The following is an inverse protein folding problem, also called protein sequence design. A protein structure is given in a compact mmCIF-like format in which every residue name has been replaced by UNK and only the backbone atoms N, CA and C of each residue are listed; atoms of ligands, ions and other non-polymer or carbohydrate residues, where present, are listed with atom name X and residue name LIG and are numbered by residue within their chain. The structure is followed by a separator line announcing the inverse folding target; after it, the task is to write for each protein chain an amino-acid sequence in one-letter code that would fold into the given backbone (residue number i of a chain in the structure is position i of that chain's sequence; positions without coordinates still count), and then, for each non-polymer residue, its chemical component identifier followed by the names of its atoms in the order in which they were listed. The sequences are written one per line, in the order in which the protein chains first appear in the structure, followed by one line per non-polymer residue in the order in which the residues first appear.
data_IF_696337563961
#
_entry.id   IF_696337563961
#
_cell.length_a   1.000
_cell.length_b   1.000
_cell.length_c   1.000
_cell.angle_alpha   90.00
_cell.angle_beta   90.00
_cell.angle_gamma   90.00
#
_symmetry.space_group_name_H-M   'P 1'
#
loop_
_entity.id
_entity.type
_entity.pdbx_description
1 polymer ?
#
# COMPACT_ATOMS: atom_id res chain seq x y z
N UNK A 1 12.79 6.02 -2.78
CA UNK A 1 13.00 5.34 -1.21
C UNK A 1 11.32 6.47 -0.87
N UNK A 2 11.85 7.64 -1.18
CA UNK A 2 10.70 8.86 -0.64
C UNK A 2 9.80 9.01 -1.24
N UNK A 3 9.29 8.65 -2.84
CA UNK A 3 8.29 8.80 -3.66
C UNK A 3 7.26 7.09 -3.31
N UNK A 4 8.44 6.03 -2.27
CA UNK A 4 7.44 4.71 -2.28
C UNK A 4 6.72 4.93 -0.96
N UNK A 5 7.69 5.58 -0.19
CA UNK A 5 7.15 5.79 1.19
C UNK A 5 5.62 7.09 0.89
N UNK A 6 5.58 7.51 0.19
CA UNK A 6 4.47 8.71 -0.23
C UNK A 6 3.40 7.79 -1.01
N UNK A 7 3.77 6.75 -1.92
CA UNK A 7 2.60 5.44 -1.90
C UNK A 7 2.08 4.82 -1.12
N UNK A 8 3.06 4.53 -0.33
CA UNK A 8 2.06 4.05 0.60
C UNK A 8 1.40 4.41 1.82
N UNK A 9 1.65 5.36 1.93
CA UNK A 9 1.10 6.77 3.00
C UNK A 9 -0.29 6.48 2.24
N UNK A 10 -0.94 6.83 1.03
CA UNK A 10 -1.76 7.09 -0.10
C UNK A 10 -2.55 5.72 0.35
N UNK A 11 -1.90 4.23 -0.07
CA UNK A 11 -2.51 3.08 -0.26
C UNK A 11 -3.00 3.34 1.55
N UNK A 12 -2.33 3.41 2.82
CA UNK A 12 -3.13 3.23 3.69
C UNK A 12 -4.34 4.51 4.22
N UNK A 13 -3.96 5.39 3.62
CA UNK A 13 -5.32 6.32 3.76
C UNK A 13 -6.20 5.81 3.33
N UNK A 14 -6.38 5.28 1.68
CA UNK A 14 -7.77 4.52 1.47
C UNK A 14 -7.95 3.28 1.78
N UNK A 15 -7.27 2.62 2.72
CA UNK A 15 -7.55 1.33 3.44
C UNK A 15 -8.29 1.99 4.71
N UNK A 16 -7.75 3.20 5.31
CA UNK A 16 -7.96 3.64 6.77
C UNK A 16 -10.00 4.56 6.32
N UNK A 17 -9.73 5.27 4.84
CA UNK A 17 -11.56 5.43 4.58
C UNK A 17 -12.65 4.00 4.01
N UNK A 18 -11.91 3.04 3.79
CA UNK A 18 -12.85 2.14 3.37
C UNK A 18 -13.08 1.52 4.83
N UNK A 19 -12.42 0.98 5.91
CA UNK A 19 -12.31 0.69 7.33
C UNK A 19 -13.33 1.56 8.05
N UNK A 20 -13.26 2.95 7.27
CA UNK A 20 -14.73 3.90 7.72
C UNK A 20 -15.76 3.47 7.23
N UNK A 21 -15.59 3.43 5.80
CA UNK A 21 -16.69 2.87 5.58
C UNK A 21 -17.52 2.07 5.61
N UNK A 22 -16.78 0.50 5.99
CA UNK A 22 -17.21 -0.40 6.82
C UNK A 22 -18.33 -0.45 7.92
N UNK A 23 -17.70 0.47 8.95
CA UNK A 23 -17.84 1.04 10.73
C UNK A 23 -18.88 1.61 10.22
N UNK A 24 -19.75 2.74 9.14
CA UNK A 24 -20.49 2.78 8.46
C UNK A 24 -21.31 2.54 7.99
N UNK A 25 -21.50 1.39 7.07
CA UNK A 25 -22.14 0.03 6.85
C UNK A 25 -22.53 -0.38 7.67
N UNK A 26 -21.90 -0.80 8.69
CA UNK A 26 -22.48 -1.80 10.31
C UNK A 26 -23.26 -0.94 10.87
N UNK A 27 -23.29 0.24 11.06
CA UNK A 27 -24.03 1.63 11.21
C UNK A 27 -25.96 1.59 11.01
N UNK A 28 -25.74 1.68 10.04
CA UNK A 28 -26.73 1.20 8.35
C UNK A 28 -27.23 0.02 8.78
N UNK A 29 -26.78 -1.33 8.79
CA UNK A 29 -27.07 -2.05 8.90
C UNK A 29 -27.73 -2.32 10.01
N UNK A 30 -27.36 -1.92 11.20
CA UNK A 30 -27.79 -1.95 12.39
C UNK A 30 -28.97 -0.81 13.06
N UNK A 31 -28.82 0.14 11.95
CA UNK A 31 -30.23 0.57 12.04
C UNK A 31 -31.56 -0.12 11.19
N UNK A 32 -31.39 -0.36 10.19
CA UNK A 32 -32.35 -1.26 9.49
C UNK A 32 -32.64 -2.45 10.01
N UNK A 33 -31.70 -3.41 10.95
CA UNK A 33 -32.54 -4.24 11.83
C UNK A 33 -33.24 -3.97 13.01
N UNK A 34 -32.96 -2.29 13.75
CA UNK A 34 -33.77 -2.02 14.35
C UNK A 34 -34.91 -1.99 14.14
N UNK A 35 -35.26 -1.22 13.07
CA UNK A 35 -36.71 -1.21 12.45
C UNK A 35 -37.27 0.52 12.83
N UNK A 36 -38.32 0.88 12.38
CA UNK A 36 -38.80 2.11 13.18
C UNK A 36 -39.33 2.14 14.58
N UNK A 37 -39.97 1.25 15.19
CA UNK A 37 -40.58 1.08 16.61
C UNK A 37 -39.77 -0.17 17.23
N UNK A 38 -38.76 0.01 17.69
CA UNK A 38 -38.28 -1.03 18.72
C UNK A 38 -38.06 -0.62 19.89
N UNK A 39 -39.47 -0.95 20.61
CA UNK A 39 -39.02 -0.61 22.55
C UNK A 39 -37.60 -0.79 23.52
N UNK A 40 -36.60 -2.19 22.48
CA UNK A 40 -35.46 -2.31 22.91
C UNK A 40 -34.44 -1.34 21.79
N UNK A 41 -34.86 -0.29 21.11
CA UNK A 41 -33.46 0.38 20.54
C UNK A 41 -32.76 1.24 21.39
N UNK A 42 -33.00 1.93 22.74
CA UNK A 42 -32.15 2.39 23.17
C UNK A 42 -31.24 1.26 24.12
N UNK A 43 -31.68 -0.31 24.64
CA UNK A 43 -30.86 -1.50 25.27
C UNK A 43 -29.88 -1.69 23.81
N UNK A 44 -30.60 -2.18 22.92
CA UNK A 44 -29.47 -2.52 21.97
C UNK A 44 -28.59 -1.98 21.44
N UNK A 45 -29.10 -0.70 21.06
CA UNK A 45 -27.75 0.26 21.14
C UNK A 45 -26.90 0.54 22.06
N UNK A 46 -27.26 0.57 23.61
CA UNK A 46 -25.88 0.53 24.51
C UNK A 46 -25.68 -0.75 24.14
N UNK A 47 -25.95 -1.98 24.28
CA UNK A 47 -25.34 -3.18 24.48
C UNK A 47 -24.16 -2.95 22.78
N UNK A 48 -24.57 -2.35 21.72
CA UNK A 48 -23.68 -2.04 20.61
C UNK A 48 -22.88 -1.00 21.02
N UNK A 49 -22.71 -0.01 21.95
CA UNK A 49 -21.97 0.98 22.30
C UNK A 49 -21.08 0.50 23.24
N UNK A 50 -20.82 -0.50 24.59
CA UNK A 50 -20.38 -0.68 25.14
C UNK A 50 -19.48 -1.52 24.34
N UNK A 51 -18.18 -0.63 24.88
CA UNK A 51 -16.93 -1.11 24.69
C UNK A 51 -16.56 -2.45 25.71
N UNK A 52 -16.65 -3.30 25.40
CA UNK A 52 -15.36 -4.86 26.36
C UNK A 52 -14.19 -4.45 25.82
N UNK A 53 -13.68 -4.55 27.02
CA UNK A 53 -11.93 -4.63 27.32
C UNK A 53 -11.46 -6.17 26.87
N UNK A 54 -11.25 -6.21 24.96
CA UNK A 54 -10.63 -7.80 24.48
C UNK A 54 -9.64 -7.71 25.18
N UNK A 55 -9.21 -8.67 26.42
CA UNK A 55 -8.38 -9.01 27.08
C UNK A 55 -7.51 -10.02 25.85
N UNK A 56 -6.69 -9.64 25.18
CA UNK A 56 -5.96 -10.06 23.91
C UNK A 56 -5.60 -11.05 24.52
N UNK A 57 -6.01 -12.40 24.42
CA UNK A 57 -5.65 -14.25 23.90
C UNK A 57 -4.09 -13.91 23.85
N UNK A 58 -3.32 -14.20 25.12
CA UNK A 58 -1.13 -14.13 24.73
C UNK A 58 -1.63 -15.97 23.84
N UNK A 59 -1.42 -15.94 22.73
CA UNK A 59 -0.72 -16.97 22.60
C UNK A 59 0.72 -16.90 22.88
N UNK A 60 0.98 -18.08 23.85
CA UNK A 60 1.76 -18.57 24.45
C UNK A 60 3.17 -19.14 23.70
N UNK A 61 3.91 -17.98 22.54
CA UNK A 61 5.38 -18.55 22.49
C UNK A 61 6.00 -18.11 22.98
N UNK A 62 7.49 -18.90 24.05
CA UNK A 62 8.26 -18.62 25.01
C UNK A 62 9.21 -18.76 23.49
N UNK A 63 9.93 -17.58 23.78
CA UNK A 63 11.62 -17.27 23.31
C UNK A 63 11.62 -16.68 24.27
N UNK A 64 13.09 -16.25 24.51
CA UNK A 64 13.96 -15.84 25.42
C UNK A 64 14.83 -14.21 24.23
N UNK A 65 14.97 -13.22 24.49
CA UNK A 65 16.05 -12.70 25.25
C UNK A 65 16.43 -11.11 25.24
N UNK A 66 17.20 -10.57 26.90
CA UNK A 66 18.05 -9.40 26.10
C UNK A 66 17.04 -8.16 26.66
N UNK A 67 16.80 -7.38 27.98
CA UNK A 67 17.04 -6.00 28.19
C UNK A 67 17.05 -4.74 26.87
N UNK A 68 16.50 -3.75 27.22
CA UNK A 68 16.83 -2.32 26.80
C UNK A 68 16.20 -1.31 27.25
N UNK A 69 16.80 -0.88 28.38
CA UNK A 69 15.39 0.31 29.10
C UNK A 69 15.57 1.28 28.39
N UNK A 70 14.58 1.89 28.48
CA UNK A 70 13.67 3.22 28.43
C UNK A 70 12.50 3.75 28.75
N UNK A 71 12.34 4.10 30.09
CA UNK A 71 11.47 4.88 30.67
C UNK A 71 11.47 6.11 30.10
N UNK A 72 10.51 6.58 29.64
CA UNK A 72 9.61 8.03 29.51
C UNK A 72 8.32 7.42 29.88
N UNK A 73 7.82 7.76 31.00
CA UNK A 73 6.27 7.83 31.25
C UNK A 73 5.90 9.67 31.05
N UNK A 74 5.37 9.37 29.58
CA UNK A 74 4.48 10.83 29.23
C UNK A 74 2.76 10.24 29.67
N UNK A 75 2.62 10.62 30.65
CA UNK A 75 1.01 10.76 31.21
C UNK A 75 0.61 12.28 30.81
N UNK A 76 0.14 11.88 29.88
CA UNK A 76 -0.67 13.05 29.78
C UNK A 76 -2.52 12.85 29.70
N UNK A 77 -2.84 12.64 30.73
CA UNK A 77 -4.11 13.06 31.19
C UNK A 77 -4.89 14.27 30.24
N UNK A 78 -6.08 13.41 29.52
CA UNK A 78 -7.26 14.18 29.45
C UNK A 78 -8.07 14.29 30.15
N UNK A 79 -7.91 15.22 30.79
CA UNK A 79 -9.52 15.90 31.62
C UNK A 79 -10.57 16.16 30.52
N UNK A 80 -11.16 15.68 31.00
CA UNK A 80 -12.75 15.74 30.40
C UNK A 80 -13.50 15.67 31.08
N UNK A 81 -13.50 16.89 32.18
CA UNK A 81 -14.81 16.89 32.87
C UNK A 81 -16.03 17.37 32.03
N UNK A 82 -16.97 16.84 32.21
CA UNK A 82 -18.61 16.92 32.13
C UNK A 82 -18.94 16.42 33.03
N UNK A 83 -19.16 17.52 34.03
CA UNK A 83 -20.39 17.67 34.96
C UNK A 83 -21.87 17.37 34.67
N UNK A 84 -22.42 16.88 35.87
CA UNK A 84 -23.28 16.15 36.03
C UNK A 84 -24.43 16.87 35.82
N UNK A 85 -25.60 16.35 34.96
CA UNK A 85 -26.73 16.32 36.32
C UNK A 85 -28.20 15.61 35.47
N UNK A 86 -28.83 14.99 36.61
CA UNK A 86 -29.84 14.59 36.48
C UNK A 86 -30.90 13.76 35.26
N UNK A 87 -31.23 12.15 36.09
CA UNK A 87 -32.30 11.80 36.41
C UNK A 87 -31.68 10.34 36.88
N UNK A 88 -31.96 10.56 38.50
CA UNK A 88 -31.90 9.13 38.96
C UNK A 88 -33.15 8.58 38.65
N UNK A 89 -33.12 7.53 38.37
CA UNK A 89 -33.95 5.74 38.51
C UNK A 89 -33.24 4.63 39.05
N UNK A 90 -33.53 4.32 39.98
CA UNK A 90 -33.56 3.35 40.73
C UNK A 90 -33.25 1.80 39.46
N UNK A 91 -32.21 0.94 39.87
CA UNK A 91 -32.10 -0.55 39.98
C UNK A 91 -32.39 -1.13 39.03
N UNK A 92 -31.43 -1.81 38.42
CA UNK A 92 -31.03 -2.99 38.17
C UNK A 92 -29.60 -3.52 36.98
N UNK A 93 -29.05 -4.33 38.19
CA UNK A 93 -27.32 -4.51 37.60
C UNK A 93 -28.14 -6.06 36.63
N UNK A 94 -28.63 -5.35 35.77
CA UNK A 94 -29.26 -6.47 34.31
C UNK A 94 -28.16 -6.57 33.76
N UNK A 95 -27.80 -8.09 34.27
CA UNK A 95 -26.92 -8.67 33.09
C UNK A 95 -27.23 -8.86 31.41
N UNK A 96 -26.42 -8.14 31.24
CA UNK A 96 -26.44 -8.43 29.90
C UNK A 96 -26.35 -9.31 28.99
N UNK A 97 -26.37 -10.54 29.36
CA UNK A 97 -26.17 -11.85 28.83
C UNK A 97 -27.35 -12.58 28.51
N UNK A 98 -28.46 -11.98 29.06
CA UNK A 98 -29.96 -12.72 29.14
C UNK A 98 -30.72 -11.65 28.53
N UNK A 99 -31.52 -12.77 27.52
CA UNK A 99 -32.46 -11.74 26.52
C UNK A 99 -33.37 -11.47 27.31
N UNK A 100 -34.05 -10.39 27.51
CA UNK A 100 -35.80 -10.10 28.27
C UNK A 100 -36.37 -10.73 27.74
N UNK A 101 -37.45 -11.59 28.01
CA UNK A 101 -38.53 -12.46 27.84
C UNK A 101 -39.77 -11.70 26.60
N UNK A 102 -39.60 -11.17 25.84
CA UNK A 102 -40.07 -10.56 24.73
C UNK A 102 -39.22 -10.01 24.07
N UNK A 103 -38.07 -10.12 23.66
CA UNK A 103 -36.89 -9.95 22.32
C UNK A 103 -37.07 -10.87 21.84
N UNK A 104 -37.07 -10.67 20.67
CA UNK A 104 -36.51 -11.95 19.32
C UNK A 104 -34.89 -12.03 19.65
N UNK A 105 -34.54 -13.44 19.88
CA UNK A 105 -33.26 -13.58 20.45
C UNK A 105 -32.39 -13.98 19.07
N UNK A 106 -32.74 -13.93 18.05
CA UNK A 106 -32.33 -13.91 17.00
C UNK A 106 -31.65 -12.39 16.62
N UNK A 107 -32.40 -10.95 17.30
CA UNK A 107 -31.99 -9.52 17.11
C UNK A 107 -30.76 -9.36 18.03
N UNK A 108 -30.77 -10.50 19.18
CA UNK A 108 -29.97 -10.26 20.30
C UNK A 108 -28.86 -10.73 19.60
N UNK A 109 -28.99 -12.07 18.85
CA UNK A 109 -27.90 -12.73 18.81
C UNK A 109 -27.05 -11.77 17.29
N UNK A 110 -27.57 -10.77 16.82
CA UNK A 110 -27.15 -10.36 15.79
C UNK A 110 -26.78 -9.01 16.04
N UNK A 111 -27.30 -8.49 17.31
CA UNK A 111 -26.65 -7.70 17.88
C UNK A 111 -24.84 -7.41 18.86
N UNK A 112 -24.79 -8.91 19.09
CA UNK A 112 -23.42 -9.19 19.56
C UNK A 112 -23.05 -9.36 18.56
N UNK A 113 -23.00 -10.04 17.16
CA UNK A 113 -22.35 -10.25 16.11
C UNK A 113 -21.69 -8.73 15.58
N UNK A 114 -22.86 -8.58 15.35
CA UNK A 114 -22.40 -6.57 15.24
C UNK A 114 -21.76 -5.51 16.02
N UNK A 115 -21.76 -6.11 17.27
CA UNK A 115 -20.73 -5.71 18.13
C UNK A 115 -19.07 -6.20 17.83
N UNK A 116 -18.89 -7.39 17.76
CA UNK A 116 -17.99 -8.11 17.71
C UNK A 116 -17.38 -7.34 16.18
N UNK A 117 -18.39 -7.80 15.30
CA UNK A 117 -17.53 -6.96 14.03
C UNK A 117 -16.68 -5.18 14.21
N UNK A 118 -17.98 -4.54 14.75
CA UNK A 118 -17.51 -3.55 14.98
C UNK A 118 -16.19 -3.19 15.85
N UNK A 119 -15.72 -4.19 17.07
CA UNK A 119 -14.49 -4.53 17.84
C UNK A 119 -13.82 -4.40 16.60
N UNK A 120 -13.34 -5.71 15.53
CA UNK A 120 -12.98 -5.79 15.05
C UNK A 120 -12.06 -4.42 13.96
N UNK A 121 -13.79 -4.03 13.35
CA UNK A 121 -12.95 -3.06 12.18
C UNK A 121 -12.40 -1.67 13.38
N UNK A 122 -12.95 -1.22 15.00
CA UNK A 122 -12.34 -0.42 15.24
C UNK A 122 -10.94 -0.75 15.87
N UNK A 123 -10.16 -1.98 16.30
CA UNK A 123 -9.00 -2.50 16.39
C UNK A 123 -8.29 -2.44 15.10
N UNK A 124 -8.97 -2.57 14.09
CA UNK A 124 -8.15 -2.77 12.62
C UNK A 124 -7.75 -1.24 12.02
N UNK A 125 -8.51 0.11 12.79
CA UNK A 125 -8.93 1.17 12.39
C UNK A 125 -7.68 1.88 13.14
N UNK A 126 -7.58 1.37 14.82
CA UNK A 126 -6.37 1.69 15.59
C UNK A 126 -4.81 1.18 14.73
N UNK A 127 -4.93 -0.28 14.18
CA UNK A 127 -3.34 -0.77 13.74
C UNK A 127 -3.39 0.11 12.65
N UNK A 128 -4.21 0.27 11.59
CA UNK A 128 -3.80 0.96 10.62
C UNK A 128 -3.46 2.87 10.93
N UNK A 129 -4.17 3.43 12.02
CA UNK A 129 -3.87 4.81 12.51
C UNK A 129 -2.46 4.51 12.64
N UNK A 130 -2.12 3.36 13.79
CA UNK A 130 -0.47 3.47 14.18
C UNK A 130 0.33 3.15 12.88
N UNK A 131 0.03 2.15 12.12
CA UNK A 131 1.52 2.49 10.93
C UNK A 131 1.37 3.45 9.82
N UNK A 132 0.20 4.10 9.67
CA UNK A 132 0.46 5.38 8.71
C UNK A 132 1.11 6.31 9.92
N UNK A 133 1.00 6.77 10.92
CA UNK A 133 1.81 7.12 11.86
C UNK A 133 3.35 6.93 12.19
N UNK A 134 3.46 6.06 11.74
CA UNK A 134 5.03 4.91 11.67
C UNK A 134 5.60 5.85 10.16
N UNK A 135 4.57 5.36 9.50
CA UNK A 135 4.89 5.44 7.70
C UNK A 135 5.35 7.21 7.75
N UNK A 136 4.50 8.00 8.64
CA UNK A 136 4.89 9.55 8.71
C UNK A 136 5.92 9.85 9.53
N UNK A 137 6.55 9.00 10.37
CA UNK A 137 7.53 9.85 11.13
C UNK A 137 9.03 9.26 10.13
N UNK A 138 8.51 7.94 9.76
CA UNK A 138 9.93 7.25 8.92
C UNK A 138 10.13 8.30 7.41
N UNK A 139 9.18 9.04 6.50
CA UNK A 139 8.91 9.65 5.83
C UNK A 139 9.87 11.12 6.33
N UNK A 140 9.36 11.61 7.64
CA UNK A 140 9.43 12.92 7.91
C UNK A 140 11.40 13.03 8.54
N UNK A 141 11.71 11.84 8.79
CA UNK A 141 13.17 11.66 8.93
C UNK A 141 14.08 11.36 7.61
N UNK A 142 13.39 10.68 6.87
CA UNK A 142 14.37 10.50 5.23
C UNK A 142 14.50 11.65 4.70
N UNK A 143 13.40 12.61 4.79
CA UNK A 143 13.04 14.25 4.24
C UNK A 143 14.15 14.91 5.09
N UNK A 144 14.40 14.79 5.84
CA UNK A 144 15.28 15.50 6.86
C UNK A 144 16.92 14.81 6.42
N UNK A 145 16.78 13.90 6.59
CA UNK A 145 18.44 12.80 6.04
C UNK A 145 18.80 13.77 4.72
N UNK A 146 17.43 13.68 3.51
CA UNK A 146 17.68 14.04 2.51
C UNK A 146 18.39 14.99 2.18
N UNK A 147 17.40 16.45 2.95
CA UNK A 147 18.04 18.03 3.05
C UNK A 147 19.29 18.14 3.44
N UNK A 148 19.94 17.29 4.69
CA UNK A 148 21.18 17.37 5.33
C UNK A 148 22.07 16.56 4.00
N UNK A 149 22.57 15.65 3.54
CA UNK A 149 22.70 15.29 2.60
C UNK A 149 22.62 16.25 1.32
N UNK A 150 21.89 17.06 1.05
CA UNK A 150 22.15 18.21 0.09
C UNK A 150 22.75 19.47 0.34
N UNK A 151 22.51 19.70 2.13
CA UNK A 151 22.99 20.59 2.17
C UNK A 151 24.80 20.37 2.31
N UNK A 152 25.49 19.19 2.84
CA UNK A 152 26.36 19.02 2.73
C UNK A 152 27.48 18.57 0.98
N UNK A 153 26.34 18.61 0.32
CA UNK A 153 26.86 18.68 -1.14
C UNK A 153 26.86 19.72 -1.29
N UNK A 154 26.27 20.86 -1.12
CA UNK A 154 26.58 22.14 -2.01
C UNK A 154 27.56 23.08 -0.93
N UNK A 155 27.95 22.45 0.29
CA UNK A 155 29.23 22.41 1.50
C UNK A 155 30.38 21.86 0.37
N UNK A 156 30.72 21.09 0.23
CA UNK A 156 31.22 19.95 -0.46
C UNK A 156 31.63 20.36 -1.95
N UNK A 157 30.56 21.05 -2.42
CA UNK A 157 30.68 21.71 -3.81
C UNK A 157 31.67 22.77 -3.50
N UNK A 158 31.06 23.90 -2.85
CA UNK A 158 31.53 25.37 -2.55
C UNK A 158 32.93 25.04 -2.04
N UNK A 159 33.53 23.98 -1.35
CA UNK A 159 34.71 23.91 -1.12
C UNK A 159 35.78 23.42 -2.41
N UNK A 160 35.24 22.68 -3.09
CA UNK A 160 35.99 22.11 -3.68
C UNK A 160 36.34 23.24 -5.14
N UNK A 161 35.20 24.42 -5.78
CA UNK A 161 35.56 25.26 -6.06
C UNK A 161 36.38 26.10 -5.12
N UNK A 162 36.22 26.71 -4.09
CA UNK A 162 37.13 27.15 -3.68
C UNK A 162 38.67 26.54 -3.51
N UNK A 163 38.46 25.30 -3.24
CA UNK A 163 40.47 24.48 -3.66
C UNK A 163 40.75 24.60 -5.39
N UNK A 164 39.73 24.85 -6.01
CA UNK A 164 40.22 24.68 -7.21
C UNK A 164 40.40 26.16 -7.91
N UNK A 165 39.92 27.20 -7.26
CA UNK A 165 40.37 28.91 -7.00
C UNK A 165 41.77 29.22 -6.55
N UNK A 166 41.77 27.91 -5.40
CA UNK A 166 43.31 28.13 -4.40
C UNK A 166 44.24 27.64 -5.37
N UNK A 167 43.71 26.44 -6.23
CA UNK A 167 45.01 25.78 -7.05
C UNK A 167 45.62 26.51 -8.53
N UNK A 168 43.94 27.54 -8.37
CA UNK A 168 44.79 28.43 -10.18
C UNK A 168 45.60 29.14 -9.38
N UNK A 169 45.22 29.99 -8.68
CA UNK A 169 45.79 31.29 -7.94
C UNK A 169 47.22 30.52 -7.69
N UNK A 170 47.94 29.57 -7.37
CA UNK A 170 49.17 28.94 -6.62
C UNK A 170 49.75 28.66 -7.83
N UNK A 171 49.08 27.87 -8.71
CA UNK A 171 49.32 27.73 -9.95
C UNK A 171 49.99 29.27 -11.05
N UNK A 172 49.03 30.27 -10.89
CA UNK A 172 49.49 31.58 -11.59
C UNK A 172 50.90 31.95 -10.77
N UNK A 173 50.76 31.65 -9.87
CA UNK A 173 52.51 32.39 -8.60
C UNK A 173 53.74 31.74 -9.71
N UNK A 174 53.65 30.51 -10.44
CA UNK A 174 54.47 30.17 -10.72
C UNK A 174 54.70 30.08 -12.31
N UNK A 175 55.78 30.97 -11.84
CA UNK A 175 56.68 31.34 -13.22
C UNK A 175 57.14 30.73 -14.02
N UNK A 176 56.46 30.14 -15.51
CA UNK A 176 57.34 29.80 -16.63
C UNK A 176 57.65 30.43 -17.40
N UNK A 177 59.13 30.40 -17.10
CA UNK A 177 60.14 30.61 -18.37
C UNK A 177 60.20 29.62 -20.05
N UNK A 178 59.39 30.33 -20.96
CA UNK A 178 59.07 30.07 -22.10
C UNK A 178 60.39 30.89 -22.71
N UNK A 179 61.41 30.34 -23.33
CA UNK A 179 62.66 30.19 -24.17
C UNK A 179 61.21 30.61 -26.11
N UNK A 180 61.25 31.88 -26.16
CA UNK A 180 60.57 32.20 -27.57
C UNK A 180 61.76 32.92 -28.52
N UNK A 181 61.92 31.92 -29.73
CA UNK A 181 62.62 32.59 -30.96
C UNK A 181 61.90 33.79 -31.07
N UNK A 182 62.86 34.82 -32.32
CA UNK A 182 61.91 36.30 -32.39
C UNK A 182 61.22 36.19 -33.43
N UNK A 183 61.21 35.39 -34.05
CA UNK A 183 60.13 34.72 -35.11
C UNK A 183 59.09 34.51 -34.85
N UNK A 184 59.12 33.68 -33.92
CA UNK A 184 57.51 33.28 -32.98
C UNK A 184 56.87 34.71 -31.88
N UNK A 185 57.23 35.45 -32.36
CA UNK A 185 56.76 36.77 -31.64
C UNK A 185 56.01 37.00 -32.24
N UNK A 186 55.14 37.32 -32.17
CA UNK A 186 53.43 38.02 -33.13
C UNK A 186 53.25 38.86 -32.83
N UNK A 187 53.45 39.27 -31.30
CA UNK A 187 52.91 40.70 -30.73
C UNK A 187 53.68 41.91 -30.98
N UNK A 188 53.49 42.75 -32.34
CA UNK A 188 53.54 43.93 -32.37
C UNK A 188 52.19 44.76 -32.20
N UNK A 189 53.39 45.69 -31.39
CA UNK A 189 52.75 47.33 -31.09
C UNK A 189 53.07 48.36 -32.13
N UNK A 190 52.27 49.20 -32.34
CA UNK A 190 53.11 50.44 -33.57
C UNK A 190 54.73 49.92 -34.45
N UNK A 191 54.35 48.27 -35.19
CA UNK A 191 55.04 47.76 -35.94
C UNK A 191 56.59 47.33 -35.38
N UNK A 192 56.74 47.96 -34.00
CA UNK A 192 57.94 47.04 -32.76
C UNK A 192 57.49 45.84 -32.20
N UNK A 193 58.52 45.57 -31.77
CA UNK A 193 58.28 44.47 -30.28
C UNK A 193 58.43 44.97 -29.27
N UNK A 194 57.59 45.62 -28.66
CA UNK A 194 57.21 46.27 -27.11
C UNK A 194 58.60 45.42 -26.38
N UNK A 195 59.20 46.23 -25.31
CA UNK A 195 60.33 46.23 -24.66
C UNK A 195 59.74 45.64 -23.34
N UNK A 196 58.74 45.23 -23.13
CA UNK A 196 57.84 45.07 -21.97
C UNK A 196 56.95 43.92 -22.60
N UNK A 197 57.02 42.99 -22.48
CA UNK A 197 56.26 41.46 -22.82
C UNK A 197 55.19 41.67 -21.33
N UNK A 198 55.28 41.95 -20.54
CA UNK A 198 54.54 41.67 -18.93
C UNK A 198 52.77 41.49 -19.63
N UNK A 199 52.19 42.34 -20.26
CA UNK A 199 51.14 41.88 -20.69
C UNK A 199 50.73 40.96 -22.04
N UNK A 200 51.27 40.65 -22.30
CA UNK A 200 51.41 39.52 -23.61
C UNK A 200 50.97 38.19 -22.94
N UNK A 201 49.80 37.49 -23.66
CA UNK A 201 49.73 36.05 -23.18
C UNK A 201 50.70 35.36 -24.29
N UNK A 202 50.84 34.32 -23.66
CA UNK A 202 51.80 33.21 -24.75
C UNK A 202 50.89 32.04 -24.67
N UNK A 203 49.77 31.88 -26.28
CA UNK A 203 49.27 30.41 -26.51
C UNK A 203 49.83 29.90 -27.64
N UNK A 204 49.66 28.80 -27.92
CA UNK A 204 50.25 28.10 -29.19
C UNK A 204 49.18 28.40 -29.97
N UNK A 205 49.81 28.43 -31.27
CA UNK A 205 48.50 28.55 -32.31
C UNK A 205 47.55 27.27 -32.53
N UNK A 206 48.12 26.08 -32.19
CA UNK A 206 46.85 25.30 -32.04
C UNK A 206 45.64 25.74 -30.75
N UNK A 207 46.06 26.35 -30.03
CA UNK A 207 44.94 26.83 -28.85
C UNK A 207 44.46 27.73 -29.68
N UNK A 208 44.68 29.24 -29.98
CA UNK A 208 44.43 29.81 -30.89
C UNK A 208 43.44 29.61 -31.93
N UNK A 209 43.59 28.52 -32.51
CA UNK A 209 42.82 28.30 -33.38
C UNK A 209 42.07 27.18 -33.08
N UNK A 210 42.02 26.15 -31.71
CA UNK A 210 41.03 25.77 -30.95
C UNK A 210 39.63 26.78 -30.24
N UNK A 211 40.42 28.15 -30.13
CA UNK A 211 39.15 29.27 -29.08
C UNK A 211 38.28 30.18 -30.00
N UNK A 212 39.07 30.25 -31.61
CA UNK A 212 38.60 30.65 -32.63
C UNK A 212 37.46 29.57 -33.03
N UNK A 213 37.88 28.46 -33.14
CA UNK A 213 36.50 27.26 -33.43
C UNK A 213 35.68 27.72 -32.34
N UNK A 214 36.06 27.14 -31.03
CA UNK A 214 34.70 26.77 -29.79
C UNK A 214 34.14 28.74 -29.41
N UNK A 215 34.84 29.40 -30.26
CA UNK A 215 33.95 31.19 -30.27
C UNK A 215 32.86 30.47 -31.52
N UNK A 216 33.32 30.19 -32.61
CA UNK A 216 32.15 29.81 -33.93
C UNK A 216 30.83 28.61 -32.43
N UNK A 217 31.11 27.67 -32.38
CA UNK A 217 30.93 26.86 -31.64
C UNK A 217 29.95 27.22 -30.46
N UNK A 218 30.14 28.33 -29.53
CA UNK A 218 29.70 28.84 -28.43
C UNK A 218 28.57 29.52 -29.06
N UNK A 219 28.31 30.38 -30.69
CA UNK A 219 27.68 31.23 -30.84
C UNK A 219 26.08 30.05 -31.68
N UNK A 220 26.75 29.22 -32.10
CA UNK A 220 25.93 27.87 -32.71
C UNK A 220 25.25 27.34 -31.78
N UNK A 221 26.11 27.39 -30.38
CA UNK A 221 25.26 26.78 -29.23
C UNK A 221 23.91 27.53 -29.11
N UNK A 222 24.63 28.88 -28.62
CA UNK A 222 23.79 29.92 -28.65
C UNK A 222 22.48 30.42 -29.34
N UNK A 223 22.42 29.84 -30.31
CA UNK A 223 21.90 30.19 -31.19
C UNK A 223 20.81 28.64 -31.24
N UNK A 224 21.31 27.87 -31.30
CA UNK A 224 20.52 26.48 -30.98
C UNK A 224 19.89 26.42 -29.44
N UNK A 225 20.24 27.00 -28.44
CA UNK A 225 19.41 27.52 -26.79
C UNK A 225 18.39 28.23 -27.10
N UNK A 226 18.70 29.62 -28.36
CA UNK A 226 17.50 30.27 -27.93
C UNK A 226 16.24 30.05 -28.76
N UNK A 227 16.94 29.03 -29.89
CA UNK A 227 15.40 28.24 -30.97
C UNK A 227 14.79 27.43 -30.22
N UNK A 228 15.61 26.47 -29.07
CA UNK A 228 15.08 25.53 -27.90
C UNK A 228 13.73 26.18 -27.08
N UNK A 229 14.59 27.34 -26.73
CA UNK A 229 13.47 27.97 -25.74
C UNK A 229 12.20 28.48 -26.59
N UNK A 230 12.61 29.42 -27.81
CA UNK A 230 11.42 30.15 -28.18
C UNK A 230 10.19 28.93 -28.56
N UNK A 231 10.64 27.80 -28.45
CA UNK A 231 9.71 26.26 -29.18
C UNK A 231 9.47 26.06 -27.98
N UNK A 232 10.35 25.67 -27.09
CA UNK A 232 9.50 25.82 -25.33
C UNK A 232 8.72 26.70 -24.72
N UNK A 233 8.73 28.05 -25.59
CA UNK A 233 7.95 29.13 -25.17
C UNK A 233 6.36 29.02 -25.69
N UNK A 234 6.77 28.93 -26.92
CA UNK A 234 5.38 28.74 -27.64
C UNK A 234 4.73 27.19 -27.54
N UNK A 235 4.99 26.10 -26.92
CA UNK A 235 4.61 24.52 -26.87
C UNK A 235 4.43 25.64 -25.05
N UNK A 236 4.47 26.43 -24.75
CA UNK A 236 3.88 26.61 -22.90
C UNK A 236 2.91 27.57 -23.16
N UNK A 237 3.05 28.72 -24.40
CA UNK A 237 1.80 29.49 -24.84
C UNK A 237 0.53 28.36 -25.10
N UNK A 238 0.74 27.10 -25.82
CA UNK A 238 -0.24 26.40 -26.83
C UNK A 238 -0.89 25.51 -25.45
N UNK A 239 -0.03 25.25 -24.50
CA UNK A 239 -0.60 24.10 -23.35
C UNK A 239 -1.43 25.18 -22.63
N UNK A 240 -1.33 26.48 -22.39
CA UNK A 240 -1.97 27.74 -21.31
C UNK A 240 -3.16 27.56 -22.14
N UNK A 241 -3.37 27.67 -23.56
CA UNK A 241 -4.60 27.99 -24.52
C UNK A 241 -5.69 26.53 -24.05
N UNK A 242 -4.58 25.65 -24.25
CA UNK A 242 -5.71 23.90 -24.36
C UNK A 242 -5.94 23.98 -23.08
N UNK A 243 -5.15 24.13 -22.07
CA UNK A 243 -5.83 24.22 -20.80
C UNK A 243 -7.09 24.49 -20.16
N UNK A 244 -7.31 26.32 -20.42
CA UNK A 244 -8.19 27.03 -20.75
C UNK A 244 -9.12 26.39 -21.34
N UNK A 245 -9.48 26.50 -22.46
CA UNK A 245 -10.29 25.67 -23.31
C UNK A 245 -10.79 24.04 -22.97
N UNK A 246 -10.24 23.23 -22.21
CA UNK A 246 -10.01 21.69 -21.46
C UNK A 246 -10.96 22.66 -20.25
N UNK A 247 -10.61 23.90 -19.66
CA UNK A 247 -11.13 23.99 -18.61
C UNK A 247 -12.51 24.61 -18.76
N UNK A 248 -12.67 25.22 -19.72
CA UNK A 248 -14.20 25.38 -20.23
C UNK A 248 -14.97 24.58 -20.91
N UNK A 249 -14.25 23.46 -21.47
CA UNK A 249 -15.34 22.63 -21.89
C UNK A 249 -15.64 21.30 -20.88
N UNK A 250 -14.79 21.10 -19.55
CA UNK A 250 -15.42 20.45 -18.59
C UNK A 250 -16.63 21.28 -17.76
N UNK A 251 -16.28 22.46 -17.58
CA UNK A 251 -17.62 23.50 -16.58
C UNK A 251 -18.56 23.33 -17.64
N UNK A 252 -18.72 23.22 -19.21
CA UNK A 252 -19.89 23.50 -19.89
C UNK A 252 -20.77 21.82 -19.84
N UNK A 253 -19.44 20.59 -19.69
CA UNK A 253 -20.55 19.71 -19.61
C UNK A 253 -20.55 19.24 -18.24
N UNK A 254 -19.97 19.44 -17.11
CA UNK A 254 -20.66 19.88 -15.69
C UNK A 254 -21.71 20.51 -15.64
N UNK A 255 -22.21 21.60 -16.03
CA UNK A 255 -23.53 22.31 -16.40
C UNK A 255 -24.46 21.60 -17.34
N UNK A 256 -23.80 20.92 -18.04
CA UNK A 256 -25.17 20.01 -19.06
C UNK A 256 -25.47 18.82 -18.36
N UNK A 257 -24.80 18.33 -17.47
CA UNK A 257 -24.71 17.01 -16.44
C UNK A 257 -25.28 17.81 -15.57
N UNK A 258 -25.25 18.27 -15.03
CA UNK A 258 -26.13 18.85 -13.89
C UNK A 258 -27.72 19.53 -14.39
N UNK A 259 -27.82 20.06 -15.46
CA UNK A 259 -29.14 20.15 -16.19
C UNK A 259 -29.70 18.79 -16.53
N UNK A 260 -29.24 18.14 -16.74
CA UNK A 260 -29.51 16.75 -17.23
C UNK A 260 -30.15 15.93 -15.80
N UNK A 261 -29.43 16.13 -14.70
CA UNK A 261 -29.52 15.51 -13.49
C UNK A 261 -30.76 16.23 -12.86
N UNK A 262 -30.72 17.40 -12.74
CA UNK A 262 -32.05 18.37 -11.97
C UNK A 262 -32.83 17.79 -13.08
N UNK A 263 -33.31 17.34 -14.58
CA UNK A 263 -34.57 16.99 -15.15
C UNK A 263 -34.69 15.76 -15.05
N UNK A 264 -34.02 14.44 -14.74
CA UNK A 264 -33.91 13.58 -14.04
C UNK A 264 -34.36 13.01 -13.15
N UNK A 265 -33.66 13.55 -12.41
CA UNK A 265 -33.79 13.47 -10.88
C UNK A 265 -34.47 14.70 -10.15
N UNK A 266 -34.97 15.71 -10.36
CA UNK A 266 -35.10 16.80 -9.48
C UNK A 266 -34.00 17.43 -8.22
N UNK A 267 -33.01 16.47 -8.12
CA UNK A 267 -32.03 16.83 -7.18
C UNK A 267 -30.05 16.87 -7.90
N UNK A 268 -29.14 17.01 -7.47
CA UNK A 268 -28.24 16.50 -7.97
C UNK A 268 -27.54 15.53 -7.22
N UNK A 269 -27.67 14.33 -8.06
CA UNK A 269 -27.35 13.55 -7.52
C UNK A 269 -25.57 12.82 -7.84
N UNK A 270 -24.99 12.38 -6.75
CA UNK A 270 -23.53 11.51 -6.92
C UNK A 270 -23.73 10.01 -7.91
N UNK A 271 -23.70 10.35 -9.29
CA UNK A 271 -23.34 9.06 -9.83
C UNK A 271 -22.72 8.30 -9.47
N UNK A 272 -21.64 8.59 -9.11
CA UNK A 272 -20.15 7.97 -8.96
C UNK A 272 -20.78 6.73 -7.49
N UNK A 273 -21.29 7.58 -6.92
CA UNK A 273 -21.88 6.73 -5.76
C UNK A 273 -22.88 5.93 -6.37
N UNK A 274 -23.74 6.44 -6.76
CA UNK A 274 -24.65 5.46 -7.52
C UNK A 274 -24.89 3.88 -8.24
N UNK A 275 -23.23 4.51 -8.90
CA UNK A 275 -22.71 3.28 -9.86
C UNK A 275 -22.01 2.46 -9.22
N UNK A 276 -21.34 2.69 -7.85
CA UNK A 276 -20.76 1.87 -7.23
C UNK A 276 -21.68 0.85 -6.42
N UNK A 277 -22.70 1.62 -6.36
CA UNK A 277 -24.02 0.71 -5.48
C UNK A 277 -24.70 -0.33 -6.68
N UNK A 278 -25.12 0.03 -7.92
CA UNK A 278 -25.17 -0.72 -8.79
C UNK A 278 -24.44 -2.21 -9.71
N UNK A 279 -23.43 -2.04 -9.14
CA UNK A 279 -22.15 -3.01 -9.80
C UNK A 279 -22.49 -4.16 -8.60
N UNK A 280 -23.27 -3.93 -7.34
CA UNK A 280 -23.66 -4.57 -6.18
C UNK A 280 -24.58 -5.99 -6.86
N UNK A 281 -25.58 -5.60 -7.39
CA UNK A 281 -26.54 -6.68 -8.35
C UNK A 281 -25.67 -7.53 -8.90
N UNK A 282 -24.94 -7.64 -10.23
CA UNK A 282 -24.20 -7.98 -10.80
C UNK A 282 -23.15 -9.29 -9.77
N UNK A 283 -22.67 -8.72 -9.05
CA UNK A 283 -21.58 -9.84 -7.81
C UNK A 283 -22.40 -10.24 -6.89
N UNK A 284 -23.57 -9.77 -6.62
CA UNK A 284 -24.43 -10.88 -6.13
C UNK A 284 -24.73 -11.85 -6.95
N UNK A 285 -25.45 -11.61 -8.45
CA UNK A 285 -25.74 -12.63 -9.20
C UNK A 285 -24.55 -13.50 -9.31
N UNK A 286 -23.33 -13.31 -8.90
CA UNK A 286 -22.02 -13.84 -9.36
C UNK A 286 -21.82 -14.61 -7.94
N UNK A 287 -22.23 -14.58 -6.88
CA UNK A 287 -22.18 -15.36 -5.39
C UNK A 287 -22.72 -16.17 -5.53
N UNK A 288 -24.18 -15.97 -5.85
CA UNK A 288 -25.40 -17.57 -5.81
C UNK A 288 -25.00 -18.41 -7.05
N UNK A 289 -24.26 -17.79 -7.99
CA UNK A 289 -23.63 -18.57 -9.07
C UNK A 289 -22.72 -19.63 -8.42
N UNK A 290 -21.89 -18.91 -7.52
CA UNK A 290 -20.93 -19.67 -7.23
C UNK A 290 -21.43 -20.58 -6.03
N UNK A 291 -22.22 -20.87 -5.45
CA UNK A 291 -23.00 -21.24 -4.12
C UNK A 291 -23.75 -22.59 -4.75
N UNK A 292 -24.65 -22.33 -5.91
CA UNK A 292 -25.14 -23.07 -6.92
C UNK A 292 -24.29 -24.22 -7.37
N UNK A 293 -22.99 -23.82 -7.47
CA UNK A 293 -21.70 -25.15 -8.03
C UNK A 293 -21.49 -25.49 -7.48
N UNK A 294 -21.28 -24.90 -6.51
CA UNK A 294 -20.50 -25.55 -4.70
C UNK A 294 -21.58 -26.38 -4.35
N UNK A 295 -22.94 -26.48 -4.35
CA UNK A 295 -23.64 -27.67 -3.88
C UNK A 295 -23.51 -28.83 -4.99
N UNK A 296 -23.79 -28.22 -6.19
CA UNK A 296 -23.42 -29.51 -7.47
C UNK A 296 -22.38 -30.20 -6.86
N UNK A 297 -21.14 -29.56 -6.60
CA UNK A 297 -20.24 -30.37 -6.59
C UNK A 297 -19.80 -31.16 -4.89
N UNK A 298 -20.53 -30.30 -4.52
CA UNK A 298 -21.06 -31.10 -3.05
C UNK A 298 -21.37 -32.47 -3.15
N UNK A 299 -22.56 -32.22 -4.36
CA UNK A 299 -23.69 -33.69 -4.24
C UNK A 299 -22.59 -34.63 -5.23
N UNK A 300 -21.59 -34.39 -6.10
CA UNK A 300 -20.58 -35.18 -7.30
C UNK A 300 -19.58 -35.80 -6.06
N UNK A 301 -19.21 -35.44 -5.01
CA UNK A 301 -18.29 -35.59 -4.08
C UNK A 301 -19.09 -36.57 -3.49
N UNK A 302 -20.16 -36.41 -2.63
CA UNK A 302 -20.66 -37.55 -2.07
C UNK A 302 -21.10 -39.22 -3.13
N UNK A 303 -21.40 -38.90 -4.55
CA UNK A 303 -21.56 -40.23 -4.96
C UNK A 303 -20.42 -40.63 -5.31
N UNK A 304 -18.95 -40.04 -5.56
CA UNK A 304 -18.00 -40.63 -5.49
C UNK A 304 -17.61 -41.50 -4.68
N UNK A 305 -17.86 -40.79 -3.02
CA UNK A 305 -17.29 -41.58 -1.81
C UNK A 305 -18.19 -42.28 -1.55
N UNK A 306 -19.21 -42.81 -1.83
CA UNK A 306 -19.99 -43.94 -2.08
C UNK A 306 -19.86 -44.58 -2.97
N UNK A 307 -19.26 -44.21 -4.22
CA UNK A 307 -18.57 -45.67 -5.06
C UNK A 307 -17.28 -45.43 -4.53
N UNK A 308 -16.82 -45.14 -3.92
CA UNK A 308 -15.10 -45.79 -3.64
C UNK A 308 -15.55 -46.42 -2.26
N UNK A 309 -16.98 -46.55 -1.37
CA UNK A 309 -16.51 -47.24 -0.55
C UNK A 309 -17.08 -48.91 -1.14
N UNK A 310 -18.21 -48.60 -1.98
CA UNK A 310 -18.96 -49.83 -2.84
C UNK A 310 -17.44 -50.54 -3.44
N UNK A 311 -16.29 -50.12 -3.65
CA UNK A 311 -15.21 -50.68 -4.79
C UNK A 311 -14.21 -51.03 -3.71
N UNK A 312 -14.01 -50.54 -2.11
CA UNK A 312 -13.25 -51.18 -1.21
C UNK A 312 -14.20 -52.25 -0.60
N UNK A 313 -15.41 -52.44 -0.27
CA UNK A 313 -16.17 -53.54 0.11
C UNK A 313 -16.14 -54.55 -0.51
N UNK A 314 -15.91 -54.05 -2.19
CA UNK A 314 -15.52 -55.59 -3.00
C UNK A 314 -14.58 -56.36 -3.24
N UNK A 315 -13.58 -55.03 -2.73
CA UNK A 315 -11.95 -55.31 -2.60
C UNK A 315 -11.79 -56.13 -1.27
N UNK A 316 -12.29 -55.54 -0.37
CA UNK A 316 -12.27 -56.91 0.98
C UNK A 316 -13.06 -57.81 0.84
N UNK A 317 -14.29 -58.18 0.07
CA UNK A 317 -14.58 -59.39 -0.12
C UNK A 317 -13.87 -60.23 -0.78
N UNK A 318 -12.92 -59.67 -1.70
CA UNK A 318 -12.14 -60.60 -2.59
C UNK A 318 -10.77 -60.90 -1.37
N UNK A 319 -10.63 -60.33 -0.87
CA UNK A 319 -9.34 -60.09 -0.30
C UNK A 319 -9.58 -60.93 0.86
N UNK A 320 -10.79 -61.56 1.49
CA UNK A 320 -11.38 -62.65 2.07
C UNK A 320 -11.15 -64.02 1.35
N UNK A 321 -12.05 -63.77 0.40
CA UNK A 321 -12.34 -65.05 -0.91
C UNK A 321 -10.78 -65.13 -1.00
N UNK A 322 -9.58 -64.73 -1.38
CA UNK A 322 -8.15 -64.96 -1.67
C UNK A 322 -7.61 -65.46 -0.51
N UNK A 323 -7.87 -64.40 0.55
CA UNK A 323 -7.25 -65.21 2.02
C UNK A 323 -7.35 -66.86 2.21
N UNK A 324 -9.07 -67.08 2.20
CA UNK A 324 -9.00 -68.22 2.24
C UNK A 324 -9.19 -69.74 1.49
N UNK A 325 -8.88 -69.05 0.27
CA UNK A 325 -8.39 -69.89 -0.77
C UNK A 325 -6.67 -70.32 -0.38
N UNK A 326 -6.26 -69.52 -0.37
CA UNK A 326 -4.73 -69.44 0.29
C UNK A 326 -4.31 -70.71 1.67
N UNK A 327 -5.42 -70.22 2.56
CA UNK A 327 -5.61 -71.30 3.80
C UNK A 327 -6.09 -72.72 3.41
N UNK A 328 -6.76 -72.78 2.53
CA UNK A 328 -7.25 -74.37 1.89
C UNK A 328 -5.70 -74.53 1.78
N UNK A 329 -5.25 -73.92 0.41
CA UNK A 329 -4.20 -74.13 0.02
C UNK A 329 -3.29 -74.47 0.97
N UNK A 330 -2.54 -73.78 1.86
CA UNK A 330 -1.74 -74.09 3.16
C UNK A 330 -2.40 -75.54 3.58
N UNK A 331 -3.35 -75.81 3.97
CA UNK A 331 -4.05 -77.06 4.23
C UNK A 331 -3.44 -78.44 3.52
N UNK A 332 -3.92 -78.49 2.14
CA UNK A 332 -3.42 -79.02 1.19
C UNK A 332 -2.27 -79.36 1.01
N UNK A 333 -1.32 -78.26 1.05
CA UNK A 333 0.34 -78.81 1.12
C UNK A 333 0.74 -79.53 2.42
N UNK A 334 0.20 -79.46 3.38
CA UNK A 334 0.23 -79.74 4.41
C UNK A 334 -0.20 -81.40 4.39
N UNK A 335 -1.09 -81.63 4.51
CA UNK A 335 -1.35 -83.43 3.96
C UNK A 335 -0.83 -83.69 2.97
N UNK A 336 -0.35 -82.76 1.42
CA UNK A 336 0.32 -83.64 0.94
C UNK A 336 2.43 -83.98 1.46
N UNK A 337 2.43 -83.15 2.07
CA UNK A 337 3.92 -83.22 2.79
C UNK A 337 3.35 -84.37 3.77
N UNK A 338 2.17 -84.54 4.63
CA UNK A 338 2.37 -85.66 5.73
C UNK A 338 2.33 -87.03 4.66
N UNK A 339 1.57 -86.98 3.36
CA UNK A 339 1.44 -88.06 2.65
C UNK A 339 2.79 -88.23 2.17
N UNK A 340 3.81 -87.04 1.63
CA UNK A 340 5.04 -87.58 0.83
C UNK A 340 5.50 -88.52 2.48
N UNK A 341 6.11 -87.85 3.26
CA UNK A 341 7.26 -87.94 4.65
C UNK A 341 6.27 -89.71 5.15
N UNK A 342 5.05 -90.50 4.53
CA UNK A 342 4.41 -91.56 5.20
C UNK A 342 4.55 -92.08 3.56
N UNK A 343 5.07 -92.16 2.62
CA UNK A 343 5.74 -92.71 1.30
C UNK A 343 7.12 -92.86 1.34
N UNK A 344 7.63 -91.93 1.97
CA UNK A 344 9.49 -91.97 2.00
C UNK A 344 9.56 -93.26 2.99
N UNK A 345 8.27 -93.45 3.84
CA UNK A 345 8.94 -94.13 5.38
C UNK A 345 8.57 -95.34 4.93
N UNK A 346 7.87 -95.88 3.87
CA UNK A 346 7.42 -97.27 3.64
C UNK A 346 8.27 -97.94 2.42
#
# INVERSE_FOLDING_TARGET
KLNSCLAQMEDRKHEIAKLQDCEKALYTTFQASLGENNKFARFLTKVLKKKIKRIKKKEVEREADEEDESEEESDEETSLESDEDDSGSEDEIFDDSVCPKDCDEALFQNTIQLREERLDIENALIEQKKVADNLRKEYDALAKKAKAVEASLDTAEGELEAFQREKQQRLNELHVVVPLKLHQVEYLVDGEIPNDLSQALVFTNQSLGHLQKRIVDLQNEKIMQREIYKKARQQHKHLLQDKKEMEANIQRLEEKCNKLMMTKFGQLVDLEALQAHSVNTHLEELKVQMMEKEYVHSQELKEWEERILDLRQQLMMLTKENTIKLQQLNQFCLEKQQLETKLDSL
#
